data_IF_993230111121
#
_entry.id   IF_993230111121
#
_cell.length_a   1.000
_cell.length_b   1.000
_cell.length_c   1.000
_cell.angle_alpha   90.00
_cell.angle_beta   90.00
_cell.angle_gamma   90.00
#
_symmetry.space_group_name_H-M   'P 1'
#
loop_
_entity.id
_entity.type
_entity.pdbx_description
1 polymer ?
#
# COMPACT_ATOMS: atom_id res chain seq x y z
N UNK A 1 -10.69 5.76 -6.58
CA UNK A 1 -9.49 5.29 -6.78
C UNK A 1 -8.44 5.86 -6.02
N UNK A 2 -7.29 5.23 -6.12
CA UNK A 2 -6.10 6.30 -5.51
C UNK A 2 -4.71 5.47 -5.96
N UNK A 3 -3.83 6.54 -6.08
CA UNK A 3 -2.05 5.90 -6.36
C UNK A 3 -1.25 5.71 -5.27
N UNK A 4 -0.44 5.30 -5.02
CA UNK A 4 0.97 5.85 -4.53
C UNK A 4 1.95 5.74 -5.22
N UNK A 5 2.68 6.99 -4.68
CA UNK A 5 3.94 7.22 -5.67
C UNK A 5 5.28 6.94 -4.67
N UNK A 6 6.73 6.09 -5.03
CA UNK A 6 7.53 6.09 -4.01
C UNK A 6 8.57 7.01 -4.31
N UNK A 7 8.71 7.55 -2.85
CA UNK A 7 9.92 8.93 -3.21
C UNK A 7 11.53 7.55 -3.54
N UNK A 8 11.35 6.71 -3.43
CA UNK A 8 12.80 5.74 -3.66
C UNK A 8 12.83 5.61 -4.71
N UNK A 9 11.62 5.23 -5.75
CA UNK A 9 12.05 4.82 -7.05
C UNK A 9 11.35 6.06 -8.00
N UNK A 10 10.90 7.23 -7.08
CA UNK A 10 10.23 8.54 -8.15
C UNK A 10 9.36 8.19 -9.22
N UNK A 11 8.55 7.40 -8.53
CA UNK A 11 7.21 7.54 -9.37
C UNK A 11 6.01 6.41 -8.88
N UNK A 12 4.72 5.92 -9.54
CA UNK A 12 3.88 5.91 -9.52
C UNK A 12 3.98 3.81 -9.26
N UNK A 13 4.20 3.65 -8.24
CA UNK A 13 4.42 2.04 -7.62
C UNK A 13 2.82 1.50 -7.63
N UNK A 14 1.99 1.77 -6.89
CA UNK A 14 0.70 1.32 -6.70
C UNK A 14 -0.63 2.01 -6.99
N UNK A 15 -1.28 0.75 -7.34
CA UNK A 15 -2.97 1.39 -7.68
C UNK A 15 -4.23 0.56 -7.02
N UNK A 16 -4.54 1.66 -6.56
CA UNK A 16 -5.78 0.42 -5.52
C UNK A 16 -7.43 1.27 -5.53
N UNK A 17 -8.46 0.54 -5.50
CA UNK A 17 -9.60 1.17 -4.92
C UNK A 17 -10.08 0.91 -3.82
N UNK A 18 -10.83 2.06 -3.17
CA UNK A 18 -11.30 1.84 -2.13
C UNK A 18 -12.73 2.46 -2.67
N UNK A 19 -13.34 1.30 -2.65
CA UNK A 19 -14.97 1.11 -2.65
C UNK A 19 -15.64 1.56 -1.33
N UNK A 20 -16.37 1.82 -1.11
CA UNK A 20 -17.13 2.55 0.56
C UNK A 20 -17.49 1.68 0.78
N UNK A 21 -16.73 0.98 2.25
CA UNK A 21 -17.39 -0.09 2.90
C UNK A 21 -18.59 0.70 3.37
N UNK A 22 -19.92 0.02 3.00
CA UNK A 22 -20.85 0.46 3.69
C UNK A 22 -20.91 0.53 5.46
N UNK A 23 -20.85 1.25 5.72
CA UNK A 23 -20.93 1.46 7.37
C UNK A 23 -21.98 0.66 8.01
N UNK A 24 -21.19 0.00 8.91
CA UNK A 24 -22.80 -0.34 10.03
C UNK A 24 -23.29 0.34 10.79
N UNK A 25 -24.36 0.18 11.44
CA UNK A 25 -25.62 1.27 12.18
C UNK A 25 -23.88 1.40 13.57
N UNK A 26 -23.08 0.83 13.72
CA UNK A 26 -22.25 1.05 14.71
C UNK A 26 -20.97 1.34 14.08
N UNK A 27 -20.48 1.37 13.06
CA UNK A 27 -19.31 2.31 12.30
C UNK A 27 -19.56 2.95 10.91
N UNK A 28 -19.34 4.15 10.80
CA UNK A 28 -19.28 4.83 9.90
C UNK A 28 -18.70 4.43 8.93
N UNK A 29 -18.92 4.84 7.50
CA UNK A 29 -18.11 4.26 6.09
C UNK A 29 -16.84 5.08 6.25
N UNK A 30 -16.25 4.14 6.40
CA UNK A 30 -14.61 4.63 6.17
C UNK A 30 -14.22 5.25 4.61
N UNK A 31 -14.51 4.92 3.47
CA UNK A 31 -14.07 5.04 2.22
C UNK A 31 -12.59 5.16 2.20
N UNK A 32 -12.05 6.12 1.90
CA UNK A 32 -10.53 5.95 1.64
C UNK A 32 -9.76 6.71 3.69
N UNK A 33 -10.07 7.24 3.81
CA UNK A 33 -9.83 7.10 4.90
C UNK A 33 -9.23 5.70 6.43
N UNK A 34 -10.63 5.17 5.87
CA UNK A 34 -10.38 3.70 6.29
C UNK A 34 -9.64 2.97 5.87
N UNK A 35 -8.88 3.26 4.41
CA UNK A 35 -7.72 2.21 3.89
C UNK A 35 -6.78 3.06 3.88
N UNK A 36 -6.74 3.88 4.46
CA UNK A 36 -5.57 4.56 4.68
C UNK A 36 -5.27 4.60 6.07
N UNK A 37 -6.08 4.84 6.97
CA UNK A 37 -5.65 3.79 8.26
C UNK A 37 -5.29 2.28 7.97
N UNK A 38 -5.51 1.53 7.21
CA UNK A 38 -5.36 0.01 7.65
C UNK A 38 -3.78 0.19 7.09
N UNK A 39 -2.99 1.34 6.47
CA UNK A 39 -1.73 0.65 6.05
C UNK A 39 -1.20 1.30 7.49
N UNK A 40 -1.97 1.75 8.52
CA UNK A 40 -0.91 2.71 9.70
C UNK A 40 -1.25 1.54 10.72
N UNK A 41 -2.18 0.60 10.62
CA UNK A 41 -2.40 0.05 11.92
C UNK A 41 -2.81 -1.34 11.61
N UNK A 42 -1.60 -2.35 10.72
CA UNK A 42 -1.39 -3.79 11.26
C UNK A 42 -0.61 -4.19 10.06
N UNK A 43 -0.35 -5.69 9.79
CA UNK A 43 -0.02 -6.74 9.11
C UNK A 43 -0.92 -5.88 7.57
N UNK A 44 -0.43 -5.52 6.49
CA UNK A 44 -1.49 -4.81 5.49
C UNK A 44 -1.23 -5.52 4.69
N UNK A 45 -2.40 -5.84 4.09
CA UNK A 45 -2.64 -6.47 2.67
C UNK A 45 -2.76 -5.21 1.86
N UNK A 46 -2.48 -5.35 -0.17
CA UNK A 46 -2.02 -4.92 -0.91
C UNK A 46 -1.05 -4.20 -1.05
N UNK A 47 -0.77 -2.31 -0.68
CA UNK A 47 0.37 -1.94 -1.10
C UNK A 47 1.34 -1.87 0.31
N UNK A 48 0.71 -2.28 1.32
CA UNK A 48 2.01 -2.36 2.51
C UNK A 48 1.87 -3.66 2.43
N UNK A 49 1.99 -4.79 2.18
CA UNK A 49 2.13 -6.26 2.34
C UNK A 49 3.54 -5.86 0.76
N UNK A 50 3.39 -5.13 -0.02
CA UNK A 50 4.23 -5.24 -1.37
C UNK A 50 5.06 -4.06 -0.85
N UNK A 51 4.97 -3.34 0.23
CA UNK A 51 5.90 -2.53 0.87
C UNK A 51 6.74 -3.61 1.12
N UNK A 52 6.46 -4.29 2.25
CA UNK A 52 7.31 -5.38 2.99
C UNK A 52 8.25 -6.19 2.15
N UNK A 53 7.04 -6.57 1.10
CA UNK A 53 8.29 -7.82 0.26
C UNK A 53 8.92 -6.85 -0.18
N UNK A 54 9.32 -5.61 -0.71
CA UNK A 54 10.28 -5.27 -1.27
C UNK A 54 11.25 -4.44 -0.13
N UNK A 55 10.65 -4.44 0.66
CA UNK A 55 11.60 -3.87 2.17
C UNK A 55 12.72 -5.74 2.33
N UNK A 56 12.07 -6.37 2.61
CA UNK A 56 12.23 -7.84 2.35
C UNK A 56 13.51 -7.94 1.84
N UNK A 57 12.96 -7.76 0.44
CA UNK A 57 13.97 -7.72 -0.83
C UNK A 57 15.41 -7.26 -1.07
N UNK A 58 15.67 -6.51 0.01
CA UNK A 58 16.51 -5.12 0.45
C UNK A 58 18.03 -5.68 1.58
N UNK A 59 18.55 -6.14 1.13
CA UNK A 59 19.97 -6.87 2.17
C UNK A 59 20.60 -5.76 3.02
N UNK A 60 20.21 -4.55 2.94
CA UNK A 60 20.60 -3.49 2.76
C UNK A 60 19.67 -2.85 4.04
N UNK A 61 18.69 -2.96 3.87
CA UNK A 61 17.35 -2.77 4.98
C UNK A 61 17.30 -4.01 6.21
N UNK A 62 17.57 -5.18 5.51
CA UNK A 62 17.46 -6.33 6.34
C UNK A 62 18.60 -6.20 7.45
N UNK A 63 19.90 -6.08 6.92
CA UNK A 63 21.13 -5.82 7.72
C UNK A 63 20.70 -4.93 9.39
N UNK A 64 19.75 -3.86 8.75
CA UNK A 64 19.77 -2.70 9.77
C UNK A 64 19.02 -3.21 11.02
N UNK A 65 17.64 -3.92 10.44
CA UNK A 65 16.57 -4.83 11.40
C UNK A 65 17.30 -5.62 12.08
N UNK A 66 18.38 -6.70 11.54
CA UNK A 66 19.23 -7.51 12.29
C UNK A 66 20.22 -7.22 13.36
N UNK A 67 20.48 -5.97 13.07
CA UNK A 67 21.59 -5.42 14.34
C UNK A 67 20.46 -4.86 15.63
N UNK A 68 18.75 -4.42 14.92
CA UNK A 68 18.25 -4.23 16.25
C UNK A 68 17.93 -5.47 16.69
N UNK A 69 17.80 -6.61 16.00
CA UNK A 69 17.06 -8.03 16.45
C UNK A 69 18.60 -8.22 17.37
N UNK A 70 19.35 -8.34 16.93
CA UNK A 70 21.01 -9.00 17.76
C UNK A 70 20.99 -8.06 19.00
N UNK A 71 20.40 -6.61 19.41
CA UNK A 71 20.54 -5.97 20.67
C UNK A 71 19.13 -6.15 21.66
N UNK A 72 18.35 -7.20 21.22
CA UNK A 72 17.53 -7.58 22.40
C UNK A 72 16.16 -6.84 21.66
N UNK A 73 16.21 -5.51 21.08
CA UNK A 73 15.10 -5.37 20.57
C UNK A 73 14.22 -5.55 19.17
N UNK A 74 13.40 -6.64 19.18
CA UNK A 74 12.75 -7.13 18.28
C UNK A 74 11.68 -6.34 18.21
N UNK A 75 11.80 -6.43 16.87
CA UNK A 75 10.32 -5.52 16.40
C UNK A 75 8.81 -6.47 16.21
N UNK A 76 8.00 -6.41 16.75
CA UNK A 76 6.30 -7.25 16.06
C UNK A 76 6.24 -6.75 14.58
N UNK A 77 6.08 -8.22 14.15
CA UNK A 77 5.46 -8.03 12.85
C UNK A 77 5.04 -6.56 12.25
N UNK A 78 3.52 -6.53 12.92
CA UNK A 78 2.98 -5.16 12.24
C UNK A 78 4.21 -3.49 12.53
N UNK A 79 5.10 -3.56 13.28
CA UNK A 79 6.21 -2.76 13.40
C UNK A 79 6.76 -2.88 12.09
N UNK A 80 7.31 -3.78 11.49
CA UNK A 80 8.16 -4.38 10.58
C UNK A 80 7.06 -3.69 8.90
N UNK A 81 5.84 -4.19 9.01
CA UNK A 81 5.27 -3.27 7.96
C UNK A 81 5.50 -1.77 7.90
N UNK A 82 4.72 -1.74 8.99
CA UNK A 82 5.14 0.40 9.00
C UNK A 82 6.39 0.61 8.74
N UNK A 83 7.53 0.32 9.19
CA UNK A 83 8.77 0.46 9.04
C UNK A 83 9.33 0.20 7.53
N UNK A 84 8.75 -0.44 6.93
CA UNK A 84 8.73 -0.64 5.29
C UNK A 84 7.92 0.36 4.49
N UNK A 85 7.06 0.29 4.73
CA UNK A 85 6.14 1.59 4.37
C UNK A 85 6.85 2.88 5.02
N UNK A 86 7.27 3.51 5.95
CA UNK A 86 8.21 4.14 6.29
C UNK A 86 9.54 4.56 5.17
N UNK A 87 10.20 3.78 4.98
CA UNK A 87 11.33 3.50 4.12
C UNK A 87 10.91 3.68 2.50
N UNK A 88 9.74 3.42 2.03
CA UNK A 88 9.20 3.51 0.62
C UNK A 88 8.92 4.81 0.18
N UNK A 89 8.81 5.93 1.50
CA UNK A 89 8.46 7.28 0.80
C UNK A 89 7.31 7.66 0.35
N UNK A 90 6.07 6.68 0.74
CA UNK A 90 4.87 6.78 -0.03
C UNK A 90 4.01 8.19 0.28
N UNK A 91 4.18 8.45 -1.09
CA UNK A 91 2.55 9.58 -1.51
C UNK A 91 1.82 9.38 -1.78
N UNK A 92 0.62 10.24 -1.60
CA UNK A 92 -0.99 9.27 -1.78
C UNK A 92 -1.56 10.41 -2.84
N UNK A 93 -2.36 9.92 -3.85
CA UNK A 93 -3.29 10.84 -4.51
C UNK A 93 -4.39 10.37 -4.72
N UNK A 94 -5.28 10.55 -4.59
CA UNK A 94 -6.92 9.87 -5.37
C UNK A 94 -7.31 10.72 -5.66
N UNK A 95 -8.86 10.10 -6.63
CA UNK A 95 -9.80 10.45 -7.60
C UNK A 95 -11.09 9.73 -7.20
N UNK A 96 -12.05 10.60 -7.12
CA UNK A 96 -13.26 10.38 -6.99
C UNK A 96 -14.73 10.38 -8.14
N UNK A 97 -14.68 9.15 -7.88
CA UNK A 97 -15.77 8.46 -9.26
C UNK A 97 -16.65 8.51 -8.47
N UNK A 98 -18.32 8.49 -9.37
CA UNK A 98 -19.49 8.86 -9.56
C UNK A 98 -20.15 7.24 -8.61
N UNK A 99 -19.61 6.33 -8.93
CA UNK A 99 -19.52 4.97 -8.77
C UNK A 99 -18.66 4.00 -8.68
N UNK A 100 -18.73 2.81 -7.75
CA UNK A 100 -17.77 1.87 -7.56
C UNK A 100 -17.50 1.35 -8.68
N UNK A 101 -18.36 1.17 -9.40
CA UNK A 101 -17.72 0.13 -10.99
C UNK A 101 -16.79 1.08 -11.96
N UNK A 102 -16.80 3.11 -11.77
CA UNK A 102 -15.86 3.38 -12.37
C UNK A 102 -14.80 3.83 -12.01
N UNK A 103 -14.82 3.64 -10.58
CA UNK A 103 -13.40 3.30 -9.83
C UNK A 103 -12.67 1.91 -10.31
N UNK A 104 -13.16 0.91 -10.13
CA UNK A 104 -12.49 -0.09 -10.76
C UNK A 104 -12.39 0.24 -12.21
N UNK A 105 -12.90 0.39 -13.39
CA UNK A 105 -12.67 0.72 -14.70
C UNK A 105 -11.78 1.55 -14.60
N UNK A 106 -11.28 3.01 -13.58
CA UNK A 106 -10.03 3.87 -13.52
C UNK A 106 -9.26 3.19 -13.32
N UNK A 107 -9.54 2.16 -12.12
CA UNK A 107 -8.09 1.41 -11.91
C UNK A 107 -7.43 0.45 -12.56
N UNK A 108 -8.18 -0.12 -13.43
CA UNK A 108 -7.91 -0.90 -14.82
C UNK A 108 -7.04 0.00 -15.79
N UNK A 109 -7.88 1.23 -16.11
CA UNK A 109 -7.11 1.43 -17.06
C UNK A 109 -5.68 2.62 -16.68
N UNK A 110 -5.47 2.62 -15.28
CA UNK A 110 -4.57 3.16 -14.95
C UNK A 110 -3.33 1.91 -14.87
N UNK A 111 -3.68 0.91 -14.05
CA UNK A 111 -2.60 -0.31 -14.12
C UNK A 111 -2.40 -0.57 -15.99
N UNK A 112 -3.47 -0.72 -16.24
CA UNK A 112 -2.79 -0.97 -18.17
C UNK A 112 -1.90 -0.15 -18.14
N UNK A 113 -1.93 1.40 -17.93
CA UNK A 113 -0.91 2.38 -18.23
C UNK A 113 0.41 2.68 -17.67
N UNK A 114 0.24 1.90 -16.56
CA UNK A 114 1.73 2.06 -16.00
C UNK A 114 2.50 0.77 -15.68
N UNK A 115 1.74 -0.54 -15.82
CA UNK A 115 2.61 -1.55 -16.01
C UNK A 115 3.95 -1.63 -16.96
N UNK A 116 4.86 -2.60 -16.63
CA UNK A 116 5.10 -3.08 -15.55
C UNK A 116 5.99 -2.96 -14.46
N UNK A 117 5.57 -1.25 -14.08
CA UNK A 117 6.15 -0.94 -13.07
C UNK A 117 5.32 -0.59 -11.21
N UNK A 118 4.14 -1.21 -11.51
CA UNK A 118 3.77 -1.26 -10.41
C UNK A 118 3.49 -2.82 -9.46
N UNK A 119 3.76 -2.09 -8.74
CA UNK A 119 3.97 -3.54 -7.28
C UNK A 119 2.57 -4.20 -6.71
N UNK A 120 1.73 -3.71 -7.65
CA UNK A 120 0.55 -4.85 -8.12
C UNK A 120 0.85 -6.17 -8.23
N UNK A 121 0.30 -6.66 -7.21
CA UNK A 121 0.84 -8.55 -7.73
C UNK A 121 -0.09 -9.00 -8.84
N UNK A 122 -1.05 -8.38 -9.43
CA UNK A 122 -1.62 -8.79 -10.47
C UNK A 122 -1.70 -7.56 -11.74
N UNK A 123 -1.56 -8.05 -12.53
CA UNK A 123 -1.34 -6.97 -13.77
C UNK A 123 -2.17 -6.97 -14.24
N UNK A 124 -2.93 -5.90 -15.27
CA UNK A 124 -4.13 -5.86 -15.96
C UNK A 124 -5.00 -6.95 -16.17
N UNK A 125 -5.77 -7.19 -15.96
CA UNK A 125 -6.94 -8.50 -16.68
C UNK A 125 -7.03 -8.45 -18.16
N UNK A 126 -6.55 -9.81 -18.64
CA UNK A 126 -6.50 -9.85 -20.12
C UNK A 126 -8.14 -9.73 -20.07
#
# INVERSE_FOLDING_TARGET
MYMARSGLEDRVVYVGCAAERRGTSSRPPQGMRGRIAKYTGGLASGLGEAALDRALADPHWLRERLVEVEAGQPMRAAHWAKAAIVRAELELCWAVTGTGEEAVELEERVIAALHPFLWNRRGPRS
#
